data_IF_424175772908
#
_entry.id   IF_424175772908
#
_cell.length_a   1.000
_cell.length_b   1.000
_cell.length_c   1.000
_cell.angle_alpha   90.00
_cell.angle_beta   90.00
_cell.angle_gamma   90.00
#
_symmetry.space_group_name_H-M   'P 1'
#
loop_
_entity.id
_entity.type
_entity.pdbx_description
1 polymer ?
#
# COMPACT_ATOMS: atom_id res chain seq x y z
N UNK A 1 38.31 -24.94 -39.50
CA UNK A 1 39.14 -24.18 -38.40
C UNK A 1 38.92 -22.58 -37.93
N UNK A 2 38.50 -22.65 -36.85
CA UNK A 2 38.29 -21.06 -36.43
C UNK A 2 36.94 -20.32 -36.98
N UNK A 3 35.92 -19.86 -36.02
CA UNK A 3 35.52 -19.69 -34.80
C UNK A 3 35.82 -18.25 -34.48
N UNK A 4 34.57 -17.33 -34.81
CA UNK A 4 34.53 -16.22 -34.39
C UNK A 4 32.95 -15.25 -34.51
N UNK A 5 32.26 -15.77 -33.39
CA UNK A 5 30.92 -15.31 -33.78
C UNK A 5 31.08 -14.05 -31.88
N UNK A 6 29.62 -13.81 -31.91
CA UNK A 6 28.85 -13.31 -31.17
C UNK A 6 28.63 -11.64 -30.72
N UNK A 7 28.32 -10.83 -31.47
CA UNK A 7 27.33 -9.82 -30.68
C UNK A 7 26.44 -9.43 -31.29
N UNK A 8 24.81 -10.12 -30.97
CA UNK A 8 23.66 -9.76 -31.07
C UNK A 8 23.55 -9.68 -29.90
N UNK A 9 22.28 -9.00 -29.25
CA UNK A 9 21.24 -8.83 -27.94
C UNK A 9 22.09 -7.74 -27.02
N UNK A 10 22.13 -6.63 -27.00
CA UNK A 10 22.51 -5.82 -25.81
C UNK A 10 21.75 -4.02 -25.94
N UNK A 11 21.03 -3.44 -26.10
CA UNK A 11 20.34 -2.01 -27.22
C UNK A 11 19.15 -1.92 -26.42
N UNK A 12 18.12 -2.74 -25.89
CA UNK A 12 16.75 -2.00 -25.89
C UNK A 12 16.66 -1.84 -23.98
N UNK A 13 17.38 -1.96 -23.13
CA UNK A 13 17.48 -2.29 -21.70
C UNK A 13 17.89 -0.93 -20.87
N UNK A 14 18.09 0.21 -22.09
CA UNK A 14 18.78 1.79 -21.06
C UNK A 14 18.23 2.42 -21.21
N UNK A 15 16.95 2.99 -21.65
CA UNK A 15 16.26 4.28 -21.90
C UNK A 15 14.66 4.36 -21.20
N UNK A 16 14.82 3.93 -20.20
CA UNK A 16 13.61 4.08 -19.69
C UNK A 16 13.75 4.80 -17.96
N UNK A 17 15.10 5.13 -17.62
CA UNK A 17 15.48 5.74 -16.64
C UNK A 17 15.24 7.42 -16.46
N UNK A 18 15.29 8.04 -18.05
CA UNK A 18 16.39 9.35 -18.46
C UNK A 18 15.15 10.36 -18.69
N UNK A 19 13.40 9.75 -18.37
CA UNK A 19 12.70 10.87 -19.18
C UNK A 19 11.57 11.68 -17.84
N UNK A 20 12.24 11.27 -16.57
CA UNK A 20 10.74 12.19 -15.55
C UNK A 20 11.46 13.71 -15.14
N UNK A 21 12.93 13.75 -15.76
CA UNK A 21 13.44 15.30 -15.45
C UNK A 21 13.02 16.38 -15.96
N UNK A 22 11.65 16.85 -15.99
CA UNK A 22 11.28 17.89 -16.70
C UNK A 22 9.45 18.13 -16.12
N UNK A 23 9.07 19.38 -15.38
CA UNK A 23 7.96 19.23 -15.12
C UNK A 23 7.39 18.76 -14.24
N UNK A 24 7.70 18.96 -12.43
CA UNK A 24 6.88 18.43 -11.75
C UNK A 24 6.77 20.06 -10.99
N UNK A 25 5.72 21.06 -11.58
CA UNK A 25 5.11 22.14 -10.90
C UNK A 25 4.68 21.68 -9.85
N UNK A 26 5.14 22.20 -8.73
CA UNK A 26 4.57 22.04 -6.97
C UNK A 26 3.22 22.84 -7.14
N UNK A 27 1.97 22.52 -6.53
CA UNK A 27 1.08 23.24 -5.99
C UNK A 27 1.35 23.66 -4.46
N UNK A 28 1.67 23.92 -4.07
CA UNK A 28 1.71 24.55 -2.58
C UNK A 28 0.14 24.21 -2.02
N UNK A 29 0.42 24.67 -0.30
CA UNK A 29 -0.18 23.62 0.19
C UNK A 29 -1.43 24.23 1.21
N UNK A 30 -2.60 23.93 1.04
CA UNK A 30 -3.80 24.36 1.73
C UNK A 30 -3.87 23.39 3.19
N UNK A 31 -3.95 24.06 4.39
CA UNK A 31 -4.30 23.63 5.74
C UNK A 31 -5.88 24.35 5.93
N UNK A 32 -6.73 23.38 6.52
CA UNK A 32 -7.69 24.27 7.52
C UNK A 32 -7.21 23.51 8.59
N UNK A 33 -7.57 23.93 9.55
CA UNK A 33 -7.24 23.90 11.24
C UNK A 33 -8.22 23.33 12.00
N UNK A 34 -7.81 22.24 12.74
CA UNK A 34 -8.59 21.69 14.01
C UNK A 34 -7.81 22.18 14.76
N UNK A 35 -8.16 23.27 15.71
CA UNK A 35 -7.79 23.35 17.39
C UNK A 35 -8.62 22.29 18.06
N UNK A 36 -8.02 22.15 19.16
CA UNK A 36 -8.42 21.83 20.21
C UNK A 36 -7.47 21.34 21.35
N UNK A 37 -7.73 21.78 23.02
CA UNK A 37 -7.02 21.89 23.54
C UNK A 37 -6.28 20.62 24.44
N UNK A 38 -5.20 20.69 24.92
CA UNK A 38 -4.78 19.69 25.93
C UNK A 38 -4.95 19.05 26.80
N UNK A 39 -3.83 18.15 27.02
CA UNK A 39 -3.79 17.82 28.51
C UNK A 39 -2.20 16.78 28.58
N UNK A 40 -1.55 17.16 29.51
CA UNK A 40 0.09 16.46 29.70
C UNK A 40 -0.54 15.68 30.83
N UNK A 41 0.57 14.46 30.70
CA UNK A 41 1.05 13.50 31.75
C UNK A 41 2.54 13.06 31.62
N UNK A 42 2.83 12.83 32.65
CA UNK A 42 4.63 12.85 32.74
C UNK A 42 5.26 11.02 32.93
N UNK A 43 6.51 11.66 32.42
CA UNK A 43 7.74 10.41 32.54
C UNK A 43 7.67 9.78 33.41
N UNK A 44 8.09 8.10 33.06
CA UNK A 44 9.03 7.41 33.48
C UNK A 44 9.00 6.08 34.28
N UNK A 45 9.48 5.16 34.00
CA UNK A 45 10.22 4.32 34.69
C UNK A 45 10.77 3.07 33.73
N UNK A 46 12.24 3.15 34.25
CA UNK A 46 13.47 2.35 33.77
C UNK A 46 12.99 1.08 34.62
N UNK A 47 13.18 -0.27 33.60
CA UNK A 47 13.54 -1.70 34.43
C UNK A 47 14.75 -2.26 33.46
N UNK A 48 15.87 -2.48 34.20
CA UNK A 48 17.00 -3.07 34.47
C UNK A 48 16.91 -4.28 35.02
N UNK A 49 17.23 -5.59 34.57
CA UNK A 49 17.77 -6.49 35.26
C UNK A 49 18.40 -7.65 34.37
N UNK A 50 19.72 -7.59 34.93
CA UNK A 50 21.07 -8.40 35.16
C UNK A 50 21.03 -10.07 34.34
N UNK A 51 22.18 -9.78 33.81
CA UNK A 51 22.68 -11.31 33.28
C UNK A 51 22.94 -12.13 34.31
N UNK A 52 22.95 -13.37 34.32
CA UNK A 52 23.53 -15.00 34.42
C UNK A 52 23.18 -15.91 33.56
N UNK A 53 23.75 -17.40 33.15
CA UNK A 53 24.98 -17.54 33.18
C UNK A 53 25.10 -18.78 31.92
N UNK A 54 26.38 -18.67 31.74
CA UNK A 54 26.70 -19.40 30.51
C UNK A 54 26.14 -21.56 30.92
N UNK A 55 25.15 -22.32 29.84
CA UNK A 55 25.80 -23.86 29.96
C UNK A 55 26.08 -23.91 28.91
N UNK A 56 26.57 -24.93 28.24
CA UNK A 56 27.77 -25.46 27.19
C UNK A 56 27.11 -26.52 26.78
N UNK A 57 25.99 -26.98 26.01
CA UNK A 57 25.68 -27.93 25.31
C UNK A 57 25.44 -28.68 23.99
N UNK A 58 26.59 -29.17 23.48
CA UNK A 58 26.22 -29.94 22.06
C UNK A 58 26.75 -31.25 22.52
N UNK A 59 26.84 -32.63 21.76
CA UNK A 59 25.97 -32.68 20.28
C UNK A 59 25.39 -33.94 20.52
N UNK A 60 24.77 -33.95 19.16
CA UNK A 60 24.18 -35.08 18.08
C UNK A 60 22.82 -35.51 18.76
N UNK A 61 21.65 -35.22 18.66
CA UNK A 61 20.76 -35.97 18.28
C UNK A 61 20.09 -36.28 17.14
N UNK A 62 20.14 -37.13 16.11
CA UNK A 62 19.05 -37.43 14.99
C UNK A 62 17.80 -37.16 15.05
N UNK A 63 17.43 -36.46 14.54
CA UNK A 63 15.93 -35.59 14.54
C UNK A 63 15.69 -36.41 12.83
N UNK A 64 14.58 -37.41 13.39
CA UNK A 64 14.21 -38.24 12.56
C UNK A 64 13.03 -37.35 12.04
N UNK A 65 13.01 -37.32 10.29
CA UNK A 65 12.20 -36.95 9.41
C UNK A 65 10.51 -37.20 9.85
N UNK A 66 10.03 -36.25 10.61
CA UNK A 66 8.46 -36.30 10.35
C UNK A 66 8.01 -35.56 9.23
N UNK A 67 7.94 -36.59 8.08
CA UNK A 67 7.25 -36.30 7.35
C UNK A 67 5.62 -36.80 7.35
N UNK A 68 4.80 -35.37 6.74
CA UNK A 68 3.46 -36.23 7.08
C UNK A 68 2.20 -34.86 7.90
N UNK A 69 2.44 -33.50 7.97
CA UNK A 69 1.66 -33.06 8.96
C UNK A 69 1.24 -31.63 8.31
N UNK A 70 1.68 -31.43 6.95
CA UNK A 70 1.30 -29.89 6.55
C UNK A 70 0.02 -29.82 6.01
N UNK A 71 -1.22 -30.96 5.71
CA UNK A 71 -1.75 -30.76 4.20
C UNK A 71 -3.01 -30.25 4.75
N UNK A 72 -3.32 -29.49 5.58
CA UNK A 72 -4.59 -28.96 5.83
C UNK A 72 -4.93 -27.29 5.73
N UNK A 73 -3.74 -27.05 6.87
CA UNK A 73 -3.52 -25.70 6.41
C UNK A 73 -3.00 -24.86 5.17
N UNK A 74 -1.93 -25.76 4.55
CA UNK A 74 -1.88 -25.08 3.32
C UNK A 74 -3.25 -24.89 2.36
N UNK A 75 -3.95 -26.17 2.10
CA UNK A 75 -4.72 -25.89 1.02
C UNK A 75 -5.97 -24.94 1.39
N UNK A 76 -6.35 -24.69 2.98
CA UNK A 76 -7.29 -23.47 3.34
C UNK A 76 -6.73 -22.28 3.33
N UNK A 77 -5.35 -22.35 2.76
CA UNK A 77 -4.62 -20.75 2.67
C UNK A 77 -4.79 -20.67 1.51
N UNK A 78 -4.73 -21.91 0.46
CA UNK A 78 -4.56 -21.56 -0.95
C UNK A 78 -6.01 -21.37 -1.82
N UNK A 79 -6.84 -22.04 -0.73
CA UNK A 79 -8.24 -21.67 -0.88
C UNK A 79 -8.89 -20.33 -1.09
N UNK A 80 -8.42 -19.79 0.46
CA UNK A 80 -8.62 -18.18 0.65
C UNK A 80 -7.82 -17.12 -0.33
N UNK A 81 -6.40 -17.44 -0.96
CA UNK A 81 -5.91 -16.95 -1.90
C UNK A 81 -6.49 -16.86 -3.41
N UNK A 82 -7.21 -17.71 -3.54
CA UNK A 82 -8.16 -18.50 -5.01
C UNK A 82 -8.96 -17.31 -4.78
N UNK A 83 -9.73 -17.47 -3.33
CA UNK A 83 -11.61 -16.69 -3.48
C UNK A 83 -10.79 -14.74 -3.11
N UNK A 84 -9.71 -14.69 -2.61
CA UNK A 84 -9.36 -13.70 -2.84
C UNK A 84 -8.75 -13.02 -4.51
N UNK A 85 -8.41 -13.83 -5.05
CA UNK A 85 -8.23 -12.94 -6.15
C UNK A 85 -9.60 -13.25 -7.42
N UNK A 86 -10.46 -14.23 -7.17
CA UNK A 86 -11.73 -14.52 -7.73
C UNK A 86 -12.51 -13.18 -7.59
N UNK A 87 -12.71 -12.47 -6.48
CA UNK A 87 -12.93 -11.01 -6.45
C UNK A 87 -12.48 -9.86 -7.13
N UNK A 88 -11.69 -10.11 -7.85
CA UNK A 88 -11.11 -8.97 -8.71
C UNK A 88 -11.44 -9.32 -10.07
N UNK A 89 -11.84 -8.04 -10.76
CA UNK A 89 -12.55 -8.20 -12.63
C UNK A 89 -11.38 -8.67 -13.01
N UNK A 90 -11.30 -9.70 -14.33
CA UNK A 90 -10.10 -9.84 -15.63
C UNK A 90 -9.55 -9.00 -15.62
N UNK A 91 -10.29 -7.71 -15.99
CA UNK A 91 -9.57 -6.52 -16.81
C UNK A 91 -8.45 -5.80 -15.37
N UNK A 92 -8.86 -5.73 -14.75
CA UNK A 92 -8.20 -5.56 -13.50
C UNK A 92 -7.02 -6.42 -13.61
N UNK A 93 -6.95 -8.03 -13.71
CA UNK A 93 -5.92 -9.07 -13.13
C UNK A 93 -4.95 -9.05 -14.77
N UNK A 94 -6.07 -8.60 -15.73
CA UNK A 94 -4.97 -8.50 -17.08
C UNK A 94 -3.66 -7.76 -16.47
N UNK A 95 -4.13 -6.11 -16.27
CA UNK A 95 -3.26 -4.69 -16.16
C UNK A 95 -2.61 -4.86 -15.32
N UNK A 96 -2.93 -5.73 -13.95
CA UNK A 96 -1.46 -6.14 -13.09
C UNK A 96 -0.61 -7.02 -13.54
N UNK A 97 -0.93 -7.85 -14.30
CA UNK A 97 -0.04 -8.72 -15.26
C UNK A 97 0.70 -8.18 -15.82
N UNK A 98 0.19 -6.91 -16.78
CA UNK A 98 0.89 -6.62 -17.98
C UNK A 98 1.92 -5.64 -16.98
N UNK A 99 1.40 -5.38 -16.29
CA UNK A 99 2.61 -4.29 -15.41
C UNK A 99 3.52 -5.09 -14.71
N UNK A 100 3.93 -6.09 -14.61
CA UNK A 100 4.34 -7.42 -13.77
C UNK A 100 3.86 -7.06 -12.36
N UNK A 101 2.57 -6.47 -12.13
CA UNK A 101 2.06 -6.70 -10.59
C UNK A 101 2.38 -7.86 -9.66
N UNK A 102 2.36 -7.81 -8.37
CA UNK A 102 2.05 -9.15 -7.92
C UNK A 102 1.17 -8.68 -6.05
N UNK A 103 1.16 -9.67 -5.38
CA UNK A 103 0.91 -9.65 -4.17
C UNK A 103 -0.68 -8.69 -3.99
N UNK A 104 -1.66 -9.46 -4.88
CA UNK A 104 -2.63 -8.81 -5.03
C UNK A 104 -3.65 -8.97 -3.37
N UNK A 105 -4.22 -7.92 -3.13
CA UNK A 105 -5.01 -8.25 -2.00
C UNK A 105 -5.98 -7.63 -1.75
N UNK A 106 -7.49 -7.90 -1.39
CA UNK A 106 -8.56 -6.80 -0.99
C UNK A 106 -8.20 -6.72 0.14
N UNK A 107 -8.54 -4.82 0.17
CA UNK A 107 -8.25 -4.12 1.19
C UNK A 107 -9.05 -3.63 1.79
N UNK A 108 -10.56 -2.97 0.94
CA UNK A 108 -11.61 -2.32 1.62
C UNK A 108 -13.23 -2.46 0.77
N UNK A 109 -13.85 -2.64 0.99
CA UNK A 109 -15.05 -2.30 0.10
C UNK A 109 -15.68 -0.60 1.04
N UNK A 110 -15.95 0.39 -0.03
CA UNK A 110 -16.13 1.97 0.56
C UNK A 110 -17.06 2.30 -0.58
N UNK A 111 -18.43 2.51 0.36
CA UNK A 111 -19.48 3.55 -0.08
C UNK A 111 -18.90 4.67 -0.45
N UNK A 112 -19.09 5.65 -1.26
CA UNK A 112 -18.90 6.81 -0.97
C UNK A 112 -19.89 7.71 -0.53
N UNK A 113 -18.93 8.46 0.33
CA UNK A 113 -19.52 10.03 0.90
C UNK A 113 -19.72 11.14 0.23
N UNK A 114 -20.54 12.08 0.69
CA UNK A 114 -20.23 13.48 0.81
C UNK A 114 -19.01 14.32 1.03
N UNK A 115 -18.04 13.84 1.43
CA UNK A 115 -16.78 13.86 2.09
C UNK A 115 -16.06 13.88 1.39
N UNK A 116 -16.26 12.54 0.62
CA UNK A 116 -14.94 11.58 -0.12
C UNK A 116 -15.02 12.62 -1.34
N UNK A 117 -16.40 13.21 -1.99
CA UNK A 117 -16.96 13.72 -2.99
C UNK A 117 -16.54 15.10 -2.91
N UNK A 118 -16.75 15.54 -1.98
CA UNK A 118 -15.95 17.27 -2.14
C UNK A 118 -14.58 17.47 -2.64
N UNK A 119 -14.76 18.10 -3.16
CA UNK A 119 -13.41 18.98 -4.35
C UNK A 119 -12.58 19.74 -3.32
N UNK A 120 -13.04 20.06 -1.79
CA UNK A 120 -11.87 21.28 -0.98
C UNK A 120 -11.72 19.86 -0.56
N UNK A 121 -12.17 18.74 0.19
CA UNK A 121 -11.26 18.08 0.83
C UNK A 121 -10.13 17.11 -0.04
N UNK A 122 -10.41 16.94 -1.04
CA UNK A 122 -9.72 16.09 -1.99
C UNK A 122 -9.07 14.77 -1.91
N UNK A 123 -10.37 13.44 -1.44
CA UNK A 123 -9.32 12.65 -0.63
C UNK A 123 -10.53 11.52 -0.48
N UNK A 124 -10.30 10.13 -0.96
CA UNK A 124 -10.46 8.84 -0.28
C UNK A 124 -10.19 8.69 0.90
N UNK A 125 -11.60 8.01 2.00
CA UNK A 125 -10.90 8.05 3.14
C UNK A 125 -11.00 6.83 3.64
N UNK A 126 -10.62 5.98 4.03
CA UNK A 126 -10.22 4.14 4.78
C UNK A 126 -10.23 4.52 5.83
N UNK A 127 -11.54 3.79 6.80
CA UNK A 127 -11.08 3.74 8.24
C UNK A 127 -10.63 2.19 8.34
N UNK A 128 -9.40 2.36 9.33
CA UNK A 128 -9.00 1.00 9.40
C UNK A 128 -9.72 -0.02 10.32
N UNK A 129 -10.85 0.42 10.93
CA UNK A 129 -11.97 -1.15 10.83
C UNK A 129 -12.48 -1.61 9.85
N UNK A 130 -12.46 -1.09 8.89
CA UNK A 130 -12.79 -1.84 7.51
C UNK A 130 -11.67 -2.16 6.52
N UNK A 131 -10.61 -2.28 7.15
CA UNK A 131 -9.49 -3.12 6.42
C UNK A 131 -9.77 -4.74 6.80
N UNK A 132 -10.05 -5.14 5.59
CA UNK A 132 -9.99 -6.96 5.41
C UNK A 132 -8.37 -7.66 5.76
N UNK A 133 -7.65 -7.03 4.58
CA UNK A 133 -6.24 -7.68 4.89
C UNK A 133 -5.37 -6.74 5.48
N UNK A 134 -3.76 -6.83 5.98
CA UNK A 134 -2.90 -6.32 6.30
C UNK A 134 -1.94 -6.11 4.72
N UNK A 135 -2.29 -5.23 4.32
CA UNK A 135 -1.43 -4.71 2.95
C UNK A 135 -0.18 -4.04 3.49
N UNK A 136 0.20 -3.42 4.53
CA UNK A 136 1.40 -2.78 4.93
C UNK A 136 2.07 -3.34 4.99
N UNK A 137 3.68 -3.27 4.72
CA UNK A 137 5.02 -3.85 5.89
C UNK A 137 4.91 -2.58 6.90
N UNK A 138 5.41 -2.94 7.65
CA UNK A 138 5.87 -2.29 9.31
C UNK A 138 6.48 -1.24 8.68
N UNK A 139 7.63 -1.88 7.85
CA UNK A 139 8.40 -0.04 7.12
C UNK A 139 7.80 0.92 6.47
N UNK A 140 6.69 0.57 5.41
CA UNK A 140 5.71 1.15 5.88
C UNK A 140 4.63 1.91 6.20
N UNK A 141 4.36 1.12 7.14
CA UNK A 141 3.35 1.90 8.09
C UNK A 141 4.10 2.87 9.23
N UNK A 142 5.53 2.63 9.60
CA UNK A 142 6.33 3.56 9.75
C UNK A 142 6.70 4.58 9.27
N UNK A 143 6.78 4.50 7.56
CA UNK A 143 6.90 5.65 6.80
C UNK A 143 5.62 6.96 6.87
N UNK A 144 4.10 6.50 7.04
CA UNK A 144 3.35 7.10 6.84
C UNK A 144 3.24 7.99 8.25
N UNK A 145 4.01 7.84 9.17
CA UNK A 145 4.02 8.71 10.48
C UNK A 145 4.90 9.89 9.61
N UNK A 146 6.04 9.30 9.25
CA UNK A 146 6.50 10.65 8.94
C UNK A 146 6.35 11.90 8.31
N UNK A 147 7.07 12.79 9.12
CA UNK A 147 6.98 14.46 8.68
C UNK A 147 8.33 15.10 8.00
N UNK A 148 7.78 15.97 7.01
CA UNK A 148 8.92 16.34 6.62
C UNK A 148 8.80 18.17 6.53
N UNK A 149 9.68 18.66 6.19
CA UNK A 149 9.85 20.62 6.02
C UNK A 149 9.37 21.46 6.79
N UNK A 150 9.58 23.04 7.03
CA UNK A 150 9.58 23.31 7.63
C UNK A 150 8.34 23.39 8.97
N UNK A 151 7.27 23.13 8.47
CA UNK A 151 5.71 22.87 8.91
C UNK A 151 5.58 21.64 9.59
N UNK A 152 6.75 20.49 9.59
CA UNK A 152 6.27 18.70 9.91
C UNK A 152 5.28 18.39 9.03
N UNK A 153 5.05 18.82 8.20
CA UNK A 153 3.89 18.38 7.51
C UNK A 153 3.95 16.20 7.00
N UNK A 154 2.75 15.89 7.37
CA UNK A 154 2.82 14.22 7.39
C UNK A 154 3.05 14.35 5.86
N UNK A 155 4.64 13.81 5.14
CA UNK A 155 5.10 13.56 3.60
C UNK A 155 3.93 12.64 2.61
N UNK A 156 3.68 11.53 3.44
CA UNK A 156 2.70 10.15 2.91
C UNK A 156 3.80 9.89 2.05
N UNK A 157 2.90 8.58 1.57
CA UNK A 157 3.58 7.98 0.44
C UNK A 157 3.44 7.91 -0.63
N UNK A 158 4.04 8.40 -1.67
CA UNK A 158 3.73 8.21 -3.79
C UNK A 158 3.35 6.67 -3.55
N UNK A 159 2.09 6.56 -4.36
CA UNK A 159 1.75 5.34 -4.76
C UNK A 159 0.89 5.17 -5.97
N UNK A 160 1.05 4.16 -6.95
CA UNK A 160 0.29 4.68 -8.49
C UNK A 160 -1.08 3.76 -8.26
N UNK A 161 -2.07 4.25 -8.58
CA UNK A 161 -3.39 3.91 -8.36
C UNK A 161 -4.26 3.88 -9.73
N UNK A 162 -4.84 2.13 -9.73
CA UNK A 162 -5.52 2.11 -10.99
C UNK A 162 -7.27 2.73 -10.45
N UNK A 163 -7.34 3.72 -11.54
CA UNK A 163 -8.70 3.90 -11.51
C UNK A 163 -10.37 2.61 -11.92
N UNK A 164 -11.45 2.59 -11.87
CA UNK A 164 -12.25 2.58 -12.52
C UNK A 164 -11.94 1.98 -14.24
N UNK A 165 -11.23 2.70 -14.79
CA UNK A 165 -11.15 2.67 -16.08
C UNK A 165 -10.25 1.84 -15.99
N UNK A 166 -8.78 1.81 -15.83
CA UNK A 166 -7.85 1.42 -15.81
C UNK A 166 -6.73 2.43 -16.42
N UNK A 167 -7.41 3.65 -16.32
CA UNK A 167 -5.76 4.59 -15.99
C UNK A 167 -5.21 4.86 -14.69
N UNK A 168 -3.48 4.94 -14.88
CA UNK A 168 -2.53 4.86 -13.64
C UNK A 168 -2.71 6.52 -13.24
N UNK A 169 -3.04 7.06 -12.17
CA UNK A 169 -2.77 7.34 -11.48
C UNK A 169 -1.95 7.92 -10.32
N UNK A 170 -0.77 9.51 -10.38
CA UNK A 170 -0.15 9.15 -9.45
C UNK A 170 -0.57 10.00 -8.31
N UNK A 171 -1.06 9.06 -7.42
CA UNK A 171 -1.23 9.74 -5.83
C UNK A 171 -0.10 9.93 -4.41
N UNK A 172 -0.92 10.43 -3.92
CA UNK A 172 -0.50 10.52 -2.28
C UNK A 172 -1.18 9.74 -1.35
N UNK A 173 -0.55 8.58 -0.50
CA UNK A 173 -1.25 7.98 0.41
C UNK A 173 -1.05 8.33 1.80
N UNK A 174 -1.88 8.73 2.78
CA UNK A 174 -1.38 8.93 4.18
C UNK A 174 -2.19 8.55 5.02
N UNK A 175 -1.42 8.10 6.37
CA UNK A 175 -2.09 8.08 7.57
C UNK A 175 -2.29 9.38 8.44
N UNK A 176 -3.84 9.63 8.87
CA UNK A 176 -4.02 10.57 9.40
C UNK A 176 -4.74 10.66 10.27
N UNK A 177 -3.91 10.90 11.41
CA UNK A 177 -4.26 11.07 13.31
C UNK A 177 -5.40 11.92 13.57
N UNK A 178 -6.55 11.39 14.40
CA UNK A 178 -7.84 11.42 15.06
C UNK A 178 -7.19 11.39 16.05
N UNK A 179 -7.88 12.17 17.44
CA UNK A 179 -7.95 12.13 18.47
C UNK A 179 -7.85 10.64 19.75
N UNK A 180 -8.56 10.03 19.09
CA UNK A 180 -8.91 8.67 19.14
C UNK A 180 -8.17 7.70 18.38
N UNK A 181 -8.08 7.76 17.42
CA UNK A 181 -7.71 6.65 15.94
C UNK A 181 -7.28 7.69 14.79
N UNK A 182 -7.04 6.54 13.50
CA UNK A 182 -6.55 7.33 12.79
C UNK A 182 -7.37 6.83 11.44
N UNK A 183 -7.26 7.28 10.10
CA UNK A 183 -7.97 7.08 8.78
C UNK A 183 -7.00 7.27 7.99
N UNK A 184 -6.61 5.86 6.91
CA UNK A 184 -5.89 6.46 5.73
C UNK A 184 -6.47 7.15 5.06
N UNK A 185 -5.82 8.20 3.73
CA UNK A 185 -6.34 8.95 3.00
C UNK A 185 -5.57 8.45 1.69
N UNK A 186 -6.22 8.46 0.26
CA UNK A 186 -5.77 8.90 -0.54
C UNK A 186 -6.15 9.95 -1.29
N UNK A 187 -4.89 10.90 -1.41
CA UNK A 187 -4.86 12.11 -1.88
C UNK A 187 -4.30 12.43 -3.13
N UNK A 188 -4.40 13.56 -4.09
CA UNK A 188 -3.49 14.19 -4.79
C UNK A 188 -3.60 13.67 -6.18
N UNK A 189 -4.56 13.53 -7.31
CA UNK A 189 -5.42 13.21 -7.98
C UNK A 189 -6.86 12.68 -7.79
N UNK A 190 -7.37 12.37 -6.46
CA UNK A 190 -8.85 11.97 -6.47
C UNK A 190 -9.93 12.69 -6.74
N UNK A 191 -9.87 13.75 -6.97
CA UNK A 191 -10.83 14.55 -7.95
C UNK A 191 -10.66 14.31 -9.32
N UNK A 192 -9.68 14.31 -10.04
CA UNK A 192 -9.76 13.64 -11.18
C UNK A 192 -10.08 12.69 -11.68
N UNK A 193 -9.65 11.07 -10.44
CA UNK A 193 -10.45 9.77 -10.70
C UNK A 193 -12.33 10.09 -10.17
N UNK A 194 -12.37 10.71 -9.68
CA UNK A 194 -14.23 11.58 -9.52
C UNK A 194 -14.47 11.65 -10.75
N UNK A 195 -13.72 12.71 -11.49
CA UNK A 195 -14.30 13.35 -12.85
C UNK A 195 -14.26 12.33 -13.67
N UNK A 196 -13.21 11.86 -14.02
CA UNK A 196 -12.67 11.12 -15.38
C UNK A 196 -13.53 9.71 -15.19
N UNK A 197 -14.45 8.96 -13.69
CA UNK A 197 -15.00 7.85 -13.69
C UNK A 197 -16.73 8.24 -13.17
N UNK A 198 -16.88 9.81 -13.34
CA UNK A 198 -18.28 9.71 -13.03
C UNK A 198 -18.90 9.61 -11.66
N UNK A 199 -17.71 9.40 -10.97
CA UNK A 199 -18.11 8.57 -9.44
C UNK A 199 -19.07 9.76 -8.74
N UNK A 200 -20.06 9.05 -8.39
CA UNK A 200 -21.47 9.77 -7.54
C UNK A 200 -21.49 9.65 -6.23
N UNK A 201 -22.77 9.79 -5.27
CA UNK A 201 -22.58 9.72 -3.76
C UNK A 201 -23.60 8.35 -4.02
N UNK A 202 -22.50 7.38 -3.12
CA UNK A 202 -23.61 5.81 -3.03
C UNK A 202 -23.25 4.89 -3.63
N UNK A 203 -22.27 5.17 -5.17
CA UNK A 203 -21.08 4.70 -6.01
C UNK A 203 -20.52 3.57 -4.78
N UNK A 204 -20.19 1.99 -4.85
CA UNK A 204 -19.42 1.31 -4.11
C UNK A 204 -17.79 1.06 -4.85
N UNK A 205 -16.91 1.28 -4.26
CA UNK A 205 -15.61 0.80 -4.65
C UNK A 205 -14.85 -0.44 -3.94
N UNK A 206 -14.55 -1.09 -4.52
CA UNK A 206 -13.37 -2.01 -3.58
C UNK A 206 -12.09 -1.60 -4.06
N UNK A 207 -11.45 -1.16 -3.03
CA UNK A 207 -10.12 -1.18 -2.79
C UNK A 207 -9.12 -2.40 -2.88
N UNK A 208 -8.11 -2.65 -3.75
CA UNK A 208 -7.43 -3.47 -3.89
C UNK A 208 -5.77 -3.25 -3.66
N UNK A 209 -5.03 -3.80 -3.37
CA UNK A 209 -3.25 -3.57 -3.13
C UNK A 209 -2.85 -4.56 -4.29
N UNK A 210 -1.59 -3.59 -4.67
CA UNK A 210 -1.13 -4.91 -5.06
C UNK A 210 0.60 -4.45 -5.35
N UNK A 211 1.40 -4.96 -5.65
CA UNK A 211 3.09 -4.61 -5.77
C UNK A 211 3.63 -4.73 -7.12
N UNK A 212 4.38 -3.80 -7.23
CA UNK A 212 4.98 -3.32 -8.76
C UNK A 212 6.41 -3.09 -8.00
N UNK A 213 7.22 -4.16 -8.68
CA UNK A 213 8.70 -3.57 -7.82
C UNK A 213 8.89 -3.75 -6.70
N UNK A 214 8.07 -4.09 -5.70
CA UNK A 214 7.73 -3.74 -4.32
C UNK A 214 7.02 -2.36 -3.82
N UNK A 215 6.86 -1.92 -4.49
CA UNK A 215 5.95 -0.54 -4.40
C UNK A 215 4.54 -0.61 -4.47
N UNK A 216 4.03 -0.15 -3.15
CA UNK A 216 2.75 -0.02 -2.90
C UNK A 216 2.08 0.72 -4.05
N UNK A 217 0.86 -0.32 -4.53
CA UNK A 217 0.16 0.26 -5.38
C UNK A 217 -1.26 -0.05 -4.98
N UNK A 218 -2.43 0.46 -5.86
CA UNK A 218 -3.75 0.18 -5.38
C UNK A 218 -4.65 0.37 -7.19
N UNK A 219 -5.56 -0.33 -6.36
CA UNK A 219 -6.93 -0.35 -7.85
C UNK A 219 -8.19 -0.44 -7.27
N UNK A 220 -8.82 0.98 -7.99
CA UNK A 220 -10.17 0.64 -7.48
C UNK A 220 -11.25 0.34 -8.38
N UNK A 221 -11.61 -0.44 -7.83
CA UNK A 221 -12.68 -1.20 -8.62
C UNK A 221 -14.04 -0.87 -8.39
N UNK A 222 -15.02 -0.34 -10.00
CA UNK A 222 -16.17 0.01 -9.34
C UNK A 222 -17.31 -1.10 -8.83
N UNK A 223 -17.68 -0.67 -7.63
CA UNK A 223 -18.65 -2.38 -7.58
C UNK A 223 -20.38 -2.10 -8.30
N UNK A 224 -20.58 -3.33 -8.45
CA UNK A 224 -22.34 -3.14 -8.85
C UNK A 224 -23.01 -2.33 -8.13
#
# INVERSE_FOLDING_TARGET
MGSGGGKREFTVVRNFLAAKEKHLQRPECFSFLSTDEGLSIKTGEKISLKRKAENNYNPSKRVKSKEGASSWQDEDYLQKRIDELDGLPREFQEKIQELNGCEVKFVTQKKLFKTDLNPQHARLSIPPAKIANRFLTPTEESSLNERRGKHKRLSGMPVMVLDPSLREYNMCFKKWEMTKSYVYNLTMGWNQIVGDNHLKLGDTLHLWSFRLSSQLCFALVKGS
#
